data_IF_521834417708
#
_entry.id   IF_521834417708
#
_cell.length_a   1.000
_cell.length_b   1.000
_cell.length_c   1.000
_cell.angle_alpha   90.00
_cell.angle_beta   90.00
_cell.angle_gamma   90.00
#
_symmetry.space_group_name_H-M   'P 1'
#
loop_
_entity.id
_entity.type
_entity.pdbx_description
1 polymer ?
#
# COMPACT_ATOMS: atom_id res chain seq x y z
N UNK A 1 18.74 -16.58 32.05
CA UNK A 1 17.27 -15.94 32.16
C UNK A 1 17.36 -14.69 31.03
N UNK A 2 17.38 -14.64 29.92
CA UNK A 2 16.77 -13.58 29.13
C UNK A 2 15.41 -12.90 29.23
N UNK A 3 15.30 -12.10 29.81
CA UNK A 3 13.89 -11.24 29.92
C UNK A 3 13.70 -11.10 27.90
N UNK A 4 12.36 -11.93 27.89
CA UNK A 4 11.65 -11.60 26.79
C UNK A 4 11.21 -9.91 26.95
N UNK A 5 11.84 -8.94 26.45
CA UNK A 5 11.47 -8.04 26.13
C UNK A 5 10.08 -8.12 25.52
N UNK A 6 9.06 -8.21 25.93
CA UNK A 6 7.86 -7.88 24.35
C UNK A 6 8.22 -6.70 24.05
N UNK A 7 8.60 -7.16 22.91
CA UNK A 7 8.57 -5.87 21.43
C UNK A 7 7.32 -5.02 21.21
N UNK A 8 7.32 -4.09 21.49
CA UNK A 8 6.37 -3.14 21.54
C UNK A 8 5.97 -3.02 19.99
N UNK A 9 4.72 -3.90 19.46
CA UNK A 9 4.75 -4.00 17.55
C UNK A 9 3.52 -2.35 17.88
N UNK A 10 4.67 -1.37 16.85
CA UNK A 10 3.55 -0.51 16.35
C UNK A 10 2.51 -0.78 15.74
N UNK A 11 1.10 0.02 15.63
CA UNK A 11 0.13 -0.41 14.95
C UNK A 11 0.14 0.60 13.93
N UNK A 12 -0.66 0.40 13.13
CA UNK A 12 -0.98 1.08 11.45
C UNK A 12 -1.04 2.92 12.30
N UNK A 13 -1.89 2.73 13.34
CA UNK A 13 -2.54 4.11 13.71
C UNK A 13 -1.28 5.04 13.96
N UNK A 14 -0.24 4.31 15.07
CA UNK A 14 0.94 5.21 15.56
C UNK A 14 1.93 5.23 14.11
N UNK A 15 2.24 4.05 13.41
CA UNK A 15 2.78 4.53 12.68
C UNK A 15 2.67 5.28 11.74
N UNK A 16 1.23 5.95 10.92
CA UNK A 16 0.89 6.92 10.47
C UNK A 16 1.17 7.98 11.14
N UNK A 17 1.02 7.84 12.71
CA UNK A 17 1.33 9.42 13.39
C UNK A 17 3.10 10.14 12.91
N UNK A 18 3.44 8.90 13.47
CA UNK A 18 4.86 8.59 13.54
C UNK A 18 5.71 8.70 12.25
N UNK A 19 5.34 8.57 11.26
CA UNK A 19 5.73 8.69 9.67
C UNK A 19 4.99 9.13 8.82
N UNK A 20 4.72 10.24 9.06
CA UNK A 20 3.80 10.81 7.94
C UNK A 20 4.05 11.21 6.67
N UNK A 21 3.66 10.86 5.74
CA UNK A 21 4.02 11.15 4.51
C UNK A 21 5.43 10.69 3.71
N UNK A 22 5.68 9.54 4.77
CA UNK A 22 6.50 9.12 4.59
C UNK A 22 6.76 7.48 3.57
N UNK A 23 7.60 7.11 2.38
CA UNK A 23 7.18 5.96 1.38
C UNK A 23 7.19 5.05 2.41
N UNK A 24 7.32 4.58 3.44
CA UNK A 24 8.11 3.20 4.33
C UNK A 24 6.42 2.40 4.56
N UNK A 25 6.51 1.12 4.78
CA UNK A 25 5.39 0.13 5.02
C UNK A 25 5.52 -0.25 6.22
N UNK A 26 4.57 -0.63 7.15
CA UNK A 26 4.47 -1.29 8.33
C UNK A 26 4.22 -3.04 7.74
N UNK A 27 5.12 -3.68 8.47
CA UNK A 27 5.10 -5.25 8.46
C UNK A 27 5.17 -5.89 9.33
N UNK A 28 3.95 -7.04 10.18
CA UNK A 28 4.02 -7.35 11.40
C UNK A 28 4.52 -6.07 12.67
N UNK A 29 4.20 -5.07 12.67
CA UNK A 29 4.03 -3.92 13.35
C UNK A 29 5.86 -3.53 13.67
N UNK A 30 6.87 -3.61 12.48
CA UNK A 30 7.83 -3.13 11.99
C UNK A 30 7.94 -2.55 10.85
N UNK A 31 8.72 -1.51 11.14
CA UNK A 31 8.95 -0.75 9.91
C UNK A 31 9.41 -0.85 8.57
N UNK A 32 9.24 -0.89 7.88
CA UNK A 32 10.11 -1.88 6.50
C UNK A 32 10.54 0.42 5.31
N UNK A 33 11.84 0.76 5.62
CA UNK A 33 12.03 1.43 4.81
C UNK A 33 12.35 0.90 3.13
N UNK A 34 11.46 1.70 2.30
CA UNK A 34 11.84 1.04 0.71
C UNK A 34 13.77 1.42 0.28
N UNK A 35 13.82 0.69 -0.57
CA UNK A 35 14.78 0.92 -1.24
C UNK A 35 14.76 1.57 -2.01
N UNK A 36 16.12 2.26 -2.64
CA UNK A 36 16.38 3.28 -3.35
C UNK A 36 15.98 2.80 -5.01
N UNK A 37 15.34 2.99 -5.67
CA UNK A 37 15.14 2.12 -6.88
C UNK A 37 15.96 3.23 -7.71
N UNK A 38 16.71 2.10 -8.88
CA UNK A 38 17.03 3.06 -9.37
C UNK A 38 16.29 3.21 -10.99
N UNK A 39 16.87 4.05 -11.95
CA UNK A 39 15.94 4.11 -12.89
C UNK A 39 15.12 2.96 -13.60
N UNK A 40 15.82 1.75 -14.30
CA UNK A 40 15.32 0.82 -14.77
C UNK A 40 13.68 0.44 -13.91
N UNK A 41 13.90 0.31 -12.75
CA UNK A 41 12.86 -0.44 -12.17
C UNK A 41 11.88 1.31 -12.22
N UNK A 42 11.90 2.24 -12.19
CA UNK A 42 10.75 3.28 -13.03
C UNK A 42 9.88 3.34 -13.96
N UNK A 43 11.21 2.75 -14.90
CA UNK A 43 10.60 2.85 -16.22
C UNK A 43 9.84 1.54 -16.52
N UNK A 44 10.22 -0.10 -15.87
CA UNK A 44 9.51 -1.06 -15.89
C UNK A 44 7.74 -0.44 -15.24
N UNK A 45 7.84 0.17 -14.13
CA UNK A 45 7.08 0.42 -13.11
C UNK A 45 5.97 1.22 -13.57
N UNK A 46 6.44 2.43 -14.94
CA UNK A 46 5.54 2.99 -15.68
C UNK A 46 4.61 2.54 -16.58
N UNK A 47 6.05 1.31 -17.28
CA UNK A 47 5.03 0.67 -18.47
C UNK A 47 4.01 -0.47 -17.56
N UNK A 48 4.26 -1.04 -16.64
CA UNK A 48 3.36 -1.86 -15.96
C UNK A 48 1.84 -1.26 -15.47
N UNK A 49 2.09 0.17 -14.76
CA UNK A 49 1.31 1.00 -14.77
C UNK A 49 0.65 1.60 -15.59
N UNK A 50 1.17 2.25 -16.88
CA UNK A 50 0.05 2.81 -18.01
C UNK A 50 -1.00 1.46 -18.77
N UNK A 51 -0.16 0.28 -18.68
CA UNK A 51 -0.87 -1.09 -19.79
C UNK A 51 -2.38 -1.99 -18.70
N UNK A 52 -2.24 -1.53 -17.02
CA UNK A 52 -3.12 -2.09 -16.33
C UNK A 52 -3.92 -1.13 -16.20
N UNK A 53 -3.55 -0.06 -15.87
CA UNK A 53 -4.70 1.31 -16.14
C UNK A 53 -5.91 1.11 -17.59
N UNK A 54 -4.72 1.43 -18.65
CA UNK A 54 -5.68 0.96 -20.33
C UNK A 54 -6.66 0.19 -20.04
N UNK A 55 -6.21 -1.33 -19.49
CA UNK A 55 -7.01 -2.46 -19.93
C UNK A 55 -8.23 -2.50 -18.69
N UNK A 56 -8.19 -1.40 -17.54
CA UNK A 56 -9.02 -2.05 -16.13
C UNK A 56 -10.10 -0.33 -17.20
N UNK A 57 -9.34 0.37 -17.17
CA UNK A 57 -9.98 1.96 -17.97
C UNK A 57 -11.12 1.30 -18.96
N UNK A 58 -10.78 0.92 -20.07
CA UNK A 58 -10.98 0.06 -21.24
C UNK A 58 -12.23 -0.91 -20.65
N UNK A 59 -12.37 -1.67 -20.11
CA UNK A 59 -13.29 -2.33 -19.55
C UNK A 59 -14.17 -1.84 -18.26
N UNK A 60 -13.75 -1.17 -17.84
CA UNK A 60 -14.85 -0.56 -16.54
C UNK A 60 -14.60 -1.89 -15.19
N UNK A 61 -13.24 -2.25 -15.07
CA UNK A 61 -13.07 -3.08 -13.95
C UNK A 61 -13.06 -2.35 -12.71
N UNK A 62 -12.68 -1.28 -12.66
CA UNK A 62 -12.46 -0.60 -11.54
C UNK A 62 -11.17 0.52 -11.31
N UNK A 63 -10.81 0.41 -10.05
CA UNK A 63 -9.31 1.50 -9.95
C UNK A 63 -7.80 1.05 -10.03
N UNK A 64 -6.79 1.55 -10.60
CA UNK A 64 -5.73 1.59 -10.48
C UNK A 64 -5.09 2.36 -9.61
N UNK A 65 -4.43 2.36 -8.35
CA UNK A 65 -3.32 3.35 -7.59
C UNK A 65 -2.09 2.98 -7.71
N UNK A 66 -1.18 4.32 -8.17
CA UNK A 66 0.04 3.97 -8.27
C UNK A 66 0.64 4.30 -6.90
N UNK A 67 2.34 4.37 -6.59
CA UNK A 67 2.93 3.71 -5.52
C UNK A 67 2.59 5.03 -4.11
N UNK A 68 1.77 5.81 -3.85
CA UNK A 68 1.43 6.84 -2.98
C UNK A 68 0.67 5.80 -2.44
N UNK A 69 -0.01 5.29 -2.32
CA UNK A 69 -1.38 4.43 -1.93
C UNK A 69 -0.96 3.44 -0.65
N UNK A 70 -0.97 3.74 0.64
CA UNK A 70 -1.07 2.79 1.68
C UNK A 70 -2.31 2.02 1.98
N UNK A 71 -2.12 0.84 1.99
CA UNK A 71 -2.90 -0.11 2.20
C UNK A 71 -3.09 -0.62 3.89
N UNK A 72 -4.45 -0.34 4.62
CA UNK A 72 -4.42 -0.67 5.72
C UNK A 72 -4.91 -2.22 5.58
N UNK A 73 -4.03 -3.33 6.15
CA UNK A 73 -4.36 -5.00 5.75
C UNK A 73 -4.92 -4.94 7.60
N UNK A 74 -4.26 -4.98 8.03
CA UNK A 74 -4.45 -5.72 9.43
C UNK A 74 -4.04 -4.59 10.56
N UNK A 75 -4.51 -5.11 12.25
CA UNK A 75 -4.03 -3.64 13.16
C UNK A 75 -2.58 -3.49 13.29
N UNK A 76 -1.12 -3.99 12.42
CA UNK A 76 0.20 -4.33 12.50
C UNK A 76 0.57 -4.37 11.04
N UNK A 77 -0.53 -4.29 9.83
CA UNK A 77 0.35 -4.63 8.44
C UNK A 77 -0.40 -3.15 7.73
N UNK A 78 0.67 -2.37 7.16
CA UNK A 78 0.40 -1.34 5.85
C UNK A 78 0.98 -1.89 4.81
N UNK A 79 0.63 -1.66 3.64
CA UNK A 79 1.56 -1.85 2.66
C UNK A 79 0.95 -1.12 1.62
N UNK A 80 2.46 -0.57 1.14
CA UNK A 80 2.38 0.88 -0.09
C UNK A 80 3.10 0.09 -1.75
N UNK A 81 2.51 -0.75 -2.11
CA UNK A 81 2.06 -1.52 -3.66
C UNK A 81 2.37 -0.36 -4.67
N UNK A 82 3.65 -0.78 -5.49
CA UNK A 82 4.05 -0.20 -6.72
C UNK A 82 2.47 0.51 -7.66
N UNK A 83 2.14 -0.46 -8.00
CA UNK A 83 0.84 -0.63 -8.39
C UNK A 83 -0.30 -1.64 -7.98
N UNK A 84 -1.38 -1.01 -8.05
CA UNK A 84 -2.42 -2.26 -7.18
C UNK A 84 -3.58 -1.66 -7.92
N UNK A 85 -4.47 -3.15 -7.60
CA UNK A 85 -6.17 -2.52 -8.42
C UNK A 85 -7.22 -3.20 -7.42
N UNK A 86 -8.16 -2.18 -7.20
CA UNK A 86 -9.30 -2.34 -6.63
C UNK A 86 -10.49 -2.39 -7.54
N UNK A 87 -10.96 -3.76 -7.60
CA UNK A 87 -12.48 -4.38 -8.43
C UNK A 87 -13.35 -3.00 -8.46
N UNK A 88 -14.24 -2.81 -9.20
CA UNK A 88 -14.99 -1.88 -8.74
C UNK A 88 -16.44 -2.30 -8.27
N UNK A 89 -16.72 -3.62 -7.70
CA UNK A 89 -17.54 -4.13 -6.26
C UNK A 89 -16.85 -3.28 -5.15
N UNK A 90 -15.32 -3.99 -5.02
CA UNK A 90 -14.55 -3.65 -4.09
C UNK A 90 -14.78 -1.92 -3.88
N UNK A 91 -14.72 -1.47 -4.73
CA UNK A 91 -14.36 0.15 -4.79
C UNK A 91 -15.44 1.16 -4.50
N UNK A 92 -16.83 0.45 -4.76
CA UNK A 92 -17.84 0.89 -4.72
C UNK A 92 -18.10 0.95 -3.31
N UNK A 93 -18.01 -0.81 -2.48
CA UNK A 93 -17.72 -0.76 -1.25
C UNK A 93 -17.64 0.43 -0.54
N UNK A 94 -15.91 0.45 -0.62
CA UNK A 94 -15.45 1.48 -0.10
C UNK A 94 -15.63 2.91 0.01
N UNK A 95 -16.28 3.50 -1.00
CA UNK A 95 -16.30 4.40 -1.55
C UNK A 95 -18.04 5.05 -1.20
N UNK A 96 -18.88 4.16 -0.76
CA UNK A 96 -19.76 4.15 -1.00
C UNK A 96 -20.41 3.22 0.18
N UNK A 97 -19.85 3.39 1.59
CA UNK A 97 -20.24 2.25 2.53
C UNK A 97 -22.04 1.63 2.99
N UNK A 98 -23.04 3.22 2.65
CA UNK A 98 -23.64 2.70 3.02
C UNK A 98 -24.94 2.80 2.10
N UNK A 99 -24.64 2.18 0.53
CA UNK A 99 -25.24 1.74 -0.56
C UNK A 99 -25.65 0.13 -0.74
#
# INVERSE_FOLDING_TARGET
MYESRSVVKMTVDDFWKTYPFQPYELVHGEVVKPETLGFRYSVVGMKVEAKLTEFVERFDLGEVFGANNGYKLSKYTMRSPRVSFISKAKWQRITHPYS
#
